data_IF_367690686244
#
_entry.id   IF_367690686244
#
_cell.length_a   1.000
_cell.length_b   1.000
_cell.length_c   1.000
_cell.angle_alpha   90.00
_cell.angle_beta   90.00
_cell.angle_gamma   90.00
#
_symmetry.space_group_name_H-M   'P 1'
#
loop_
_entity.id
_entity.type
_entity.pdbx_description
1 polymer ?
#
# COMPACT_ATOMS: atom_id res chain seq x y z
N UNK A 1 -12.30 -8.64 9.34
CA UNK A 1 -13.12 -9.05 8.70
C UNK A 1 -14.85 -8.41 9.42
N UNK A 2 -14.88 -7.54 10.37
CA UNK A 2 -16.40 -7.48 10.41
C UNK A 2 -16.35 -6.52 10.22
N UNK A 3 -15.22 -5.38 9.61
CA UNK A 3 -15.40 -4.13 9.09
C UNK A 3 -16.75 -4.40 7.72
N UNK A 4 -16.70 -5.17 7.60
CA UNK A 4 -17.43 -5.97 6.26
C UNK A 4 -19.00 -5.55 6.68
N UNK A 5 -19.31 -5.66 7.80
CA UNK A 5 -20.89 -5.17 8.31
C UNK A 5 -20.87 -3.61 8.55
N UNK A 6 -19.60 -3.44 8.42
CA UNK A 6 -19.53 -1.34 8.70
C UNK A 6 -19.70 -1.31 7.31
N UNK A 7 -19.05 -1.69 6.06
CA UNK A 7 -18.91 -1.73 4.98
C UNK A 7 -19.35 -0.19 3.85
N UNK A 8 -20.93 -0.46 4.16
CA UNK A 8 -21.96 0.69 3.78
C UNK A 8 -21.65 2.33 4.57
N UNK A 9 -21.32 2.08 5.50
CA UNK A 9 -20.59 3.51 6.54
C UNK A 9 -19.89 3.72 6.29
N UNK A 10 -18.75 3.18 5.59
CA UNK A 10 -17.80 3.45 4.87
C UNK A 10 -17.43 3.78 3.63
N UNK A 11 -18.87 3.10 2.95
CA UNK A 11 -18.40 3.32 1.27
C UNK A 11 -19.71 4.75 0.77
N UNK A 12 -20.94 4.21 1.46
CA UNK A 12 -21.91 5.25 1.34
C UNK A 12 -21.92 6.46 1.83
N UNK A 13 -21.62 6.98 3.23
CA UNK A 13 -21.20 7.49 4.37
C UNK A 13 -20.01 8.36 4.09
N UNK A 14 -19.18 8.13 4.72
CA UNK A 14 -17.23 8.56 4.99
C UNK A 14 -17.19 8.37 3.72
N UNK A 15 -16.67 8.31 2.35
CA UNK A 15 -16.15 8.26 1.44
C UNK A 15 -17.31 8.99 0.61
N UNK A 16 -18.20 9.05 0.70
CA UNK A 16 -19.13 10.15 -0.37
C UNK A 16 -19.99 11.47 0.22
N UNK A 17 -19.52 11.56 1.95
CA UNK A 17 -19.85 13.03 2.20
C UNK A 17 -19.73 14.14 1.87
N UNK A 18 -18.06 14.49 1.40
CA UNK A 18 -17.92 15.29 0.78
C UNK A 18 -18.18 15.63 -0.73
N UNK A 19 -19.01 14.74 -1.44
CA UNK A 19 -18.66 14.86 -2.93
C UNK A 19 -20.15 14.94 -2.84
N UNK A 20 -21.03 14.99 -1.69
CA UNK A 20 -22.83 14.77 -2.00
C UNK A 20 -23.19 16.33 -0.71
N UNK A 21 -22.02 16.45 -0.37
CA UNK A 21 -22.35 18.27 0.68
C UNK A 21 -21.82 19.30 -0.63
N UNK A 22 -21.08 19.16 -1.23
CA UNK A 22 -20.52 20.20 -2.27
C UNK A 22 -19.32 20.18 -1.47
N UNK A 23 -18.58 19.93 -1.13
CA UNK A 23 -17.11 20.21 -0.97
C UNK A 23 -17.25 20.76 0.54
N UNK A 24 -18.50 20.76 1.61
CA UNK A 24 -18.11 21.72 2.75
C UNK A 24 -18.40 20.86 3.94
N UNK A 25 -18.14 19.19 3.83
CA UNK A 25 -18.12 18.37 4.95
C UNK A 25 -17.37 17.63 5.01
N UNK A 26 -15.66 18.10 5.38
CA UNK A 26 -14.33 17.21 5.54
C UNK A 26 -15.11 16.01 6.55
N UNK A 27 -14.26 14.40 6.28
CA UNK A 27 -14.69 13.05 7.08
C UNK A 27 -13.16 12.93 7.61
N UNK A 28 -12.59 13.56 8.34
CA UNK A 28 -10.87 13.36 8.72
C UNK A 28 -11.40 11.81 9.76
N UNK A 29 -11.61 10.72 9.49
CA UNK A 29 -11.91 9.27 9.67
C UNK A 29 -10.54 8.76 9.25
N UNK A 30 -10.06 8.04 10.28
CA UNK A 30 -9.28 7.12 9.92
C UNK A 30 -9.48 5.12 10.34
N UNK A 31 -9.58 4.20 9.69
CA UNK A 31 -10.09 3.30 9.68
C UNK A 31 -8.94 2.53 9.57
N UNK A 32 -8.85 1.78 10.90
CA UNK A 32 -7.36 1.07 10.70
C UNK A 32 -8.16 -0.35 11.33
N UNK A 33 -7.00 -1.57 10.98
CA UNK A 33 -6.90 -2.70 11.39
C UNK A 33 -6.19 -3.70 10.34
N UNK A 34 -5.84 -5.19 10.81
CA UNK A 34 -5.06 -6.04 10.19
C UNK A 34 -5.74 -6.55 8.83
N UNK A 35 -4.73 -6.42 8.14
CA UNK A 35 -5.29 -6.97 6.54
C UNK A 35 -4.48 -8.05 6.35
N UNK A 36 -4.77 -8.97 5.07
CA UNK A 36 -3.53 -10.15 4.33
C UNK A 36 -3.72 -11.08 5.41
N UNK A 37 -2.86 -11.83 5.21
CA UNK A 37 -2.47 -13.01 5.80
C UNK A 37 -2.21 -12.99 7.48
N UNK A 38 -2.64 -14.00 7.82
CA UNK A 38 -3.18 -13.94 9.41
C UNK A 38 -2.33 -15.56 10.14
N UNK A 39 -2.14 -15.30 11.43
CA UNK A 39 -1.60 -16.29 12.02
C UNK A 39 -2.59 -17.46 12.46
N UNK A 40 -2.93 -18.83 11.47
CA UNK A 40 -4.01 -19.51 10.83
C UNK A 40 -5.52 -19.44 11.94
N UNK A 41 -6.01 -18.20 11.32
CA UNK A 41 -7.37 -17.68 11.79
C UNK A 41 -8.45 -18.54 10.78
N UNK A 42 -7.76 -19.14 9.66
CA UNK A 42 -8.89 -19.21 8.64
C UNK A 42 -9.39 -18.48 7.70
N UNK A 43 -10.09 -18.67 6.62
CA UNK A 43 -10.99 -18.06 5.72
C UNK A 43 -11.14 -16.47 6.00
N UNK A 44 -12.02 -16.45 6.72
CA UNK A 44 -12.61 -14.86 7.34
C UNK A 44 -11.77 -14.04 7.75
N UNK A 45 -10.39 -14.18 8.43
CA UNK A 45 -9.57 -13.81 9.53
C UNK A 45 -8.20 -13.65 8.30
N UNK A 46 -8.38 -13.80 7.34
CA UNK A 46 -6.90 -14.28 6.20
C UNK A 46 -7.36 -13.27 5.18
N UNK A 47 -8.29 -12.25 5.39
CA UNK A 47 -8.38 -11.54 3.27
C UNK A 47 -7.42 -10.57 3.75
N UNK A 48 -7.83 -10.09 2.60
CA UNK A 48 -6.91 -8.61 1.82
C UNK A 48 -7.68 -7.89 1.34
N UNK A 49 -7.88 -6.54 1.32
CA UNK A 49 -8.48 -5.88 1.28
C UNK A 49 -8.98 -4.39 0.38
N UNK A 50 -7.10 -4.77 0.62
CA UNK A 50 -6.24 -3.57 -0.42
C UNK A 50 -7.23 -2.99 -1.64
N UNK A 51 -7.57 -4.13 -2.70
CA UNK A 51 -8.06 -3.40 -3.94
C UNK A 51 -10.04 -3.17 -3.75
N UNK A 52 -10.26 -3.82 -2.46
CA UNK A 52 -11.67 -3.50 -2.53
C UNK A 52 -12.22 -1.91 -2.02
N UNK A 53 -10.92 -1.42 -1.26
CA UNK A 53 -11.03 -0.33 -0.94
C UNK A 53 -10.46 0.96 -1.49
N UNK A 54 -9.62 0.38 -2.13
CA UNK A 54 -8.43 1.30 -3.85
C UNK A 54 -9.84 1.51 -4.80
N UNK A 55 -10.43 0.55 -4.90
CA UNK A 55 -11.46 1.30 -5.86
C UNK A 55 -12.40 1.53 -5.36
N UNK A 56 -13.19 2.23 -4.18
CA UNK A 56 -14.08 3.53 -3.72
C UNK A 56 -13.41 4.88 -4.26
N UNK A 57 -14.09 5.46 -5.06
CA UNK A 57 -14.12 6.95 -4.86
C UNK A 57 -13.69 7.97 -3.72
N UNK A 58 -13.28 8.62 -2.72
CA UNK A 58 -13.35 9.73 -1.89
C UNK A 58 -12.59 8.62 -0.18
N UNK A 59 -12.33 7.53 -0.67
CA UNK A 59 -11.08 6.74 0.10
C UNK A 59 -9.88 7.22 -0.18
N UNK A 60 -8.70 7.68 0.86
CA UNK A 60 -7.47 7.01 0.56
C UNK A 60 -7.37 6.08 1.32
N UNK A 61 -6.36 4.99 0.78
CA UNK A 61 -6.18 3.48 1.42
C UNK A 61 -4.30 3.37 1.43
N UNK A 62 -3.94 3.09 2.84
CA UNK A 62 -2.45 3.55 3.13
C UNK A 62 -2.38 1.63 3.86
N UNK A 63 -0.95 1.49 3.26
CA UNK A 63 -0.71 -0.10 3.73
C UNK A 63 1.15 0.03 4.03
N UNK A 64 1.18 0.35 5.42
CA UNK A 64 2.61 0.36 5.87
C UNK A 64 3.28 -0.68 5.91
N UNK A 65 4.56 -0.90 5.47
CA UNK A 65 5.50 -1.78 5.48
C UNK A 65 6.42 -2.11 6.79
N UNK A 66 7.06 -0.53 7.18
CA UNK A 66 8.16 -0.73 8.32
C UNK A 66 7.21 0.11 9.59
N UNK A 67 8.14 0.55 10.76
CA UNK A 67 7.77 0.96 11.86
C UNK A 67 8.14 2.58 11.52
N UNK A 68 8.52 2.79 10.79
CA UNK A 68 8.75 4.46 10.05
C UNK A 68 7.27 4.48 9.58
N UNK A 69 6.69 3.47 8.51
CA UNK A 69 5.83 4.18 7.73
C UNK A 69 4.61 3.95 8.49
N UNK A 70 4.36 2.86 9.31
CA UNK A 70 3.23 2.56 10.14
C UNK A 70 2.70 3.73 11.29
N UNK A 71 4.45 4.45 12.20
CA UNK A 71 4.61 5.69 12.58
C UNK A 71 3.54 7.16 12.16
N UNK A 72 4.26 7.50 10.64
CA UNK A 72 4.53 8.71 9.89
C UNK A 72 3.21 8.53 9.04
N UNK A 73 2.76 7.61 8.38
CA UNK A 73 1.78 7.15 7.69
C UNK A 73 0.13 7.75 8.71
N UNK A 74 0.06 7.09 10.00
CA UNK A 74 -0.89 7.26 10.96
C UNK A 74 -0.73 8.75 11.06
N UNK A 75 0.25 9.29 11.49
CA UNK A 75 0.36 10.97 11.89
C UNK A 75 -0.19 11.75 10.72
N UNK A 76 0.24 11.07 9.74
CA UNK A 76 -0.08 11.82 8.39
C UNK A 76 -2.06 11.62 8.34
N UNK A 77 -2.29 10.07 8.13
CA UNK A 77 -3.63 10.13 8.20
C UNK A 77 -4.27 10.86 8.74
N UNK A 78 -3.97 10.75 10.19
CA UNK A 78 -4.61 11.67 11.56
C UNK A 78 -4.83 13.51 11.09
N UNK A 79 -3.79 13.84 10.13
CA UNK A 79 -3.97 15.07 9.76
C UNK A 79 -5.14 15.56 8.61
N UNK A 80 -5.00 14.39 7.93
CA UNK A 80 -5.95 14.55 6.47
C UNK A 80 -7.31 15.02 6.34
N UNK A 81 -7.89 15.80 5.89
CA UNK A 81 -9.36 15.96 5.72
C UNK A 81 -10.01 14.94 5.55
N UNK A 82 -9.49 13.61 4.84
CA UNK A 82 -10.22 12.99 4.09
C UNK A 82 -10.62 11.90 4.81
N UNK A 83 -11.51 10.61 4.81
CA UNK A 83 -11.46 9.50 5.04
C UNK A 83 -10.44 7.99 4.79
N UNK A 84 -9.48 7.49 5.50
CA UNK A 84 -8.69 6.81 4.82
C UNK A 84 -8.69 5.38 5.87
N UNK A 85 -8.10 4.57 5.02
CA UNK A 85 -8.23 3.31 5.02
C UNK A 85 -6.68 2.94 5.31
N UNK A 86 -6.32 2.55 6.72
CA UNK A 86 -4.85 2.10 6.94
C UNK A 86 -4.90 0.82 7.50
N UNK A 87 -4.34 -0.06 6.37
CA UNK A 87 -4.48 -1.77 6.03
C UNK A 87 -3.08 -2.06 6.89
N UNK A 88 -3.12 -2.37 8.13
CA UNK A 88 -1.76 -3.23 8.62
C UNK A 88 -2.05 -4.45 8.25
N UNK A 89 -0.26 -5.39 8.44
CA UNK A 89 0.03 -6.47 8.51
C UNK A 89 0.04 -7.64 10.04
N UNK A 90 -0.66 -7.78 10.20
CA UNK A 90 -0.77 -8.82 11.87
C UNK A 90 0.94 -9.50 11.93
N UNK A 91 1.12 -10.30 10.78
CA UNK A 91 2.72 -10.87 11.30
C UNK A 91 3.92 -9.64 11.25
N UNK A 92 3.84 -8.58 10.64
CA UNK A 92 4.51 -7.26 10.83
C UNK A 92 4.60 -6.46 12.46
N UNK A 93 3.28 -6.95 13.36
CA UNK A 93 3.40 -6.38 14.59
C UNK A 93 4.51 -6.67 15.37
N UNK A 94 5.03 -7.66 15.38
CA UNK A 94 6.51 -7.94 16.58
C UNK A 94 7.67 -7.58 15.52
N UNK A 95 7.77 -7.41 14.34
CA UNK A 95 9.22 -7.12 13.46
C UNK A 95 9.69 -5.64 14.25
N UNK A 96 10.87 -5.89 14.44
CA UNK A 96 11.98 -4.70 14.93
C UNK A 96 12.81 -3.76 13.54
N UNK A 97 12.60 -2.53 13.81
CA UNK A 97 13.31 -1.25 12.76
C UNK A 97 13.46 -0.48 13.41
N UNK A 98 14.78 -0.05 12.80
CA UNK A 98 15.38 1.41 13.32
C UNK A 98 14.36 2.38 12.95
N UNK A 99 14.41 3.51 14.00
CA UNK A 99 13.11 4.50 13.61
C UNK A 99 13.74 5.63 13.14
N UNK A 100 13.67 5.73 11.94
CA UNK A 100 14.00 7.66 11.28
C UNK A 100 13.22 8.70 11.50
N UNK A 101 14.06 9.86 11.59
CA UNK A 101 13.18 10.92 11.63
C UNK A 101 12.32 11.41 10.56
N UNK A 102 12.10 10.90 9.44
CA UNK A 102 11.93 10.90 7.92
C UNK A 102 10.39 11.29 8.02
N UNK A 103 9.85 12.68 7.33
CA UNK A 103 8.61 12.73 7.35
C UNK A 103 8.11 11.77 5.89
N UNK A 104 7.34 11.31 6.06
CA UNK A 104 6.40 10.32 5.11
C UNK A 104 5.11 11.21 4.62
N UNK A 105 4.85 11.34 3.23
CA UNK A 105 3.79 12.07 2.82
C UNK A 105 3.01 11.16 2.32
N UNK A 106 1.68 11.25 1.85
CA UNK A 106 0.40 10.37 1.53
C UNK A 106 0.91 10.72 -0.31
N UNK A 107 0.99 8.83 -1.08
CA UNK A 107 1.31 9.98 -2.02
C UNK A 107 2.36 9.50 -2.55
N UNK A 108 3.05 9.43 -1.97
CA UNK A 108 4.68 8.93 -1.90
C UNK A 108 5.21 7.49 -1.63
N UNK A 109 5.55 6.89 -2.69
CA UNK A 109 6.25 5.71 -2.36
C UNK A 109 7.57 5.57 -1.78
N UNK A 110 8.55 4.77 -1.34
CA UNK A 110 9.72 4.69 -1.32
C UNK A 110 10.63 3.68 -2.64
N UNK A 111 11.52 4.21 -2.84
CA UNK A 111 12.73 3.53 -3.27
C UNK A 111 13.36 3.04 -2.22
N UNK A 112 13.13 1.74 -1.51
CA UNK A 112 13.52 0.83 -0.44
C UNK A 112 14.45 0.32 -0.44
N UNK A 113 15.19 -0.55 -1.72
CA UNK A 113 16.56 -0.89 -2.19
C UNK A 113 17.07 -0.29 -3.31
N UNK A 114 17.90 0.63 -3.91
CA UNK A 114 18.14 0.77 -4.88
C UNK A 114 19.20 -0.30 -5.56
N UNK A 115 18.68 0.20 -7.55
CA UNK A 115 18.78 -0.90 -8.21
C UNK A 115 18.68 -0.80 -9.99
N UNK A 116 18.92 -1.50 -10.68
CA UNK A 116 18.99 -1.09 -12.12
C UNK A 116 18.99 -2.10 -13.09
N UNK A 117 18.85 -3.25 -12.83
CA UNK A 117 18.60 -4.44 -13.52
C UNK A 117 16.66 -4.97 -13.75
N UNK A 118 16.20 -4.88 -12.63
CA UNK A 118 14.93 -5.14 -12.16
C UNK A 118 13.91 -4.09 -11.05
N UNK A 119 13.16 -4.04 -11.44
CA UNK A 119 12.48 -2.99 -10.26
C UNK A 119 10.98 -4.47 -9.58
N UNK A 120 11.09 -4.18 -8.20
CA UNK A 120 10.03 -5.20 -7.51
C UNK A 120 9.18 -4.47 -6.85
N UNK A 121 8.01 -4.21 -7.21
CA UNK A 121 6.72 -3.07 -6.72
C UNK A 121 6.35 -4.23 -5.25
N UNK A 122 6.03 -3.67 -4.21
CA UNK A 122 5.30 -3.78 -3.18
C UNK A 122 4.67 -3.19 -2.16
N UNK A 123 4.10 -3.67 -1.22
CA UNK A 123 3.58 -3.14 -0.18
C UNK A 123 3.48 -4.18 0.80
N UNK A 124 3.50 -3.57 2.84
CA UNK A 124 3.22 -3.90 3.32
C UNK A 124 4.11 -5.20 3.37
N UNK A 125 3.79 -6.30 4.21
CA UNK A 125 4.80 -7.59 4.08
C UNK A 125 5.47 -8.15 2.57
N UNK A 126 4.95 -7.50 1.76
CA UNK A 126 5.17 -7.63 0.31
C UNK A 126 6.46 -7.19 0.54
N UNK A 127 6.74 -6.13 0.90
CA UNK A 127 7.91 -5.64 0.88
C UNK A 127 9.13 -6.07 1.20
N UNK A 128 9.01 -6.91 2.78
CA UNK A 128 9.82 -7.91 3.26
C UNK A 128 10.59 -8.41 2.14
N UNK A 129 9.35 -9.54 1.62
CA UNK A 129 9.62 -10.58 0.91
C UNK A 129 10.30 -9.89 -0.42
N UNK A 130 10.08 -8.83 -0.92
CA UNK A 130 10.79 -8.36 -1.85
C UNK A 130 12.53 -7.65 -2.13
N UNK A 131 12.48 -7.04 -0.43
CA UNK A 131 14.24 -7.03 -0.07
C UNK A 131 14.55 -8.28 0.58
N UNK A 132 14.35 -9.12 0.96
CA UNK A 132 14.88 -11.01 0.70
C UNK A 132 14.99 -11.10 -0.64
N UNK A 133 14.52 -11.27 -1.79
CA UNK A 133 14.65 -11.31 -2.75
C UNK A 133 15.71 -10.44 -3.42
N UNK A 134 15.42 -9.48 -3.42
CA UNK A 134 16.58 -8.79 -3.93
C UNK A 134 17.77 -8.88 -3.16
N UNK A 135 18.17 -9.21 -2.06
CA UNK A 135 19.75 -9.83 -1.33
C UNK A 135 20.08 -11.29 -2.43
N UNK A 136 19.25 -12.01 -2.53
CA UNK A 136 19.71 -13.01 -3.09
C UNK A 136 19.94 -13.13 -4.29
N UNK A 137 19.07 -12.48 -5.28
CA UNK A 137 19.63 -11.92 -6.83
C UNK A 137 20.89 -11.15 -6.61
N UNK A 138 21.48 -10.30 -5.82
CA UNK A 138 22.64 -9.37 -5.46
C UNK A 138 23.85 -10.82 -6.03
N UNK A 139 23.48 -11.76 -5.10
CA UNK A 139 24.33 -13.30 -5.33
C UNK A 139 24.61 -13.71 -6.95
N UNK A 140 23.33 -13.29 -7.61
CA UNK A 140 23.48 -14.09 -9.31
C UNK A 140 23.73 -12.56 -10.51
N UNK A 141 24.43 -11.63 -9.13
CA UNK A 141 24.86 -10.51 -9.78
C UNK A 141 23.45 -9.54 -10.96
N UNK A 142 22.35 -9.40 -9.94
CA UNK A 142 21.39 -8.89 -10.61
C UNK A 142 20.57 -7.74 -9.17
N UNK A 143 20.73 -6.65 -9.40
CA UNK A 143 20.76 -5.88 -8.73
C UNK A 143 19.42 -5.10 -8.83
N UNK A 144 18.35 -5.95 -7.75
CA UNK A 144 17.04 -5.36 -8.01
C UNK A 144 16.66 -4.14 -7.12
N UNK A 145 15.79 -3.30 -8.17
CA UNK A 145 15.25 -1.91 -7.48
C UNK A 145 13.75 -2.47 -6.52
N UNK A 146 14.07 -2.39 -4.99
CA UNK A 146 12.67 -2.38 -4.64
C UNK A 146 11.78 -1.32 -4.24
N UNK A 147 10.20 -1.11 -4.98
CA UNK A 147 9.64 -0.04 -4.43
C UNK A 147 8.44 -0.70 -3.34
N UNK A 148 8.49 0.28 -2.06
CA UNK A 148 7.47 0.34 -1.17
C UNK A 148 6.10 1.19 -1.61
N UNK A 149 5.00 1.21 -2.19
CA UNK A 149 4.02 1.97 -2.45
C UNK A 149 3.50 2.74 -1.29
N UNK A 150 3.51 2.19 -0.11
CA UNK A 150 3.03 2.31 0.97
C UNK A 150 1.39 3.19 1.36
N UNK A 151 1.71 4.03 -0.42
CA UNK A 151 -0.09 4.30 -0.34
C UNK A 151 -0.62 3.82 -1.45
N UNK A 152 -1.71 3.16 -1.71
CA UNK A 152 -2.38 2.42 -2.74
C UNK A 152 -3.21 3.42 -3.42
N UNK A 153 -3.65 4.12 -2.62
CA UNK A 153 -4.33 5.37 -3.26
C UNK A 153 -4.51 6.31 -2.53
N UNK A 154 -4.23 7.78 -3.14
CA UNK A 154 -3.45 7.44 -4.45
C UNK A 154 -2.30 6.81 -4.84
N UNK A 155 -1.91 6.52 -6.00
CA UNK A 155 -0.53 5.68 -5.69
C UNK A 155 0.00 6.09 -6.76
N UNK A 156 1.53 6.53 -6.50
CA UNK A 156 2.43 6.96 -7.17
C UNK A 156 3.43 6.35 -7.98
N UNK A 157 2.53 6.89 -9.45
CA UNK A 157 2.86 6.72 -10.18
C UNK A 157 3.86 6.97 -11.01
N UNK A 158 4.62 8.15 -10.14
CA UNK A 158 5.90 9.03 -10.78
C UNK A 158 7.24 7.84 -10.78
N UNK A 159 7.16 7.55 -9.14
CA UNK A 159 8.19 6.57 -8.70
C UNK A 159 7.89 5.21 -9.10
N UNK A 160 7.11 4.37 -9.67
CA UNK A 160 6.86 3.43 -10.23
C UNK A 160 7.39 3.57 -11.69
N UNK A 161 6.80 4.52 -12.48
CA UNK A 161 7.58 4.79 -14.05
C UNK A 161 8.74 5.02 -14.09
N UNK A 162 9.60 6.15 -13.29
CA UNK A 162 10.59 6.01 -13.01
C UNK A 162 11.64 5.15 -13.13
N UNK A 163 11.29 4.29 -11.76
CA UNK A 163 11.75 2.66 -11.98
C UNK A 163 11.89 1.80 -12.68
N UNK A 164 10.85 1.62 -13.66
CA UNK A 164 10.61 0.73 -14.77
C UNK A 164 11.30 1.54 -15.75
N UNK A 165 11.37 2.75 -16.00
CA UNK A 165 12.00 3.08 -17.35
C UNK A 165 13.35 2.90 -16.96
N UNK A 166 13.35 3.26 -15.91
CA UNK A 166 15.71 3.02 -15.46
C UNK A 166 16.00 1.01 -15.66
N UNK A 167 14.99 0.15 -15.06
CA UNK A 167 15.71 -1.28 -14.91
C UNK A 167 14.99 -1.99 -16.25
N UNK A 168 13.92 -1.70 -17.31
CA UNK A 168 13.20 -1.87 -18.54
C UNK A 168 12.79 -3.59 -17.86
N UNK A 169 12.40 -3.92 -16.55
CA UNK A 169 11.51 -4.83 -15.95
C UNK A 169 11.01 -4.57 -14.72
N UNK A 170 9.75 -5.16 -14.65
CA UNK A 170 9.05 -5.01 -13.53
C UNK A 170 8.36 -6.35 -13.33
N UNK A 171 8.67 -6.82 -11.43
CA UNK A 171 7.90 -7.89 -10.99
C UNK A 171 7.06 -7.12 -9.96
N UNK A 172 5.68 -7.70 -9.90
CA UNK A 172 4.64 -6.96 -8.80
C UNK A 172 4.47 -7.64 -8.16
N UNK A 173 4.64 -7.93 -6.56
CA UNK A 173 4.08 -8.68 -5.19
C UNK A 173 3.51 -8.09 -4.75
N UNK A 174 1.92 -9.08 -4.75
CA UNK A 174 1.06 -8.78 -3.79
C UNK A 174 0.42 -10.38 -2.64
N UNK A 175 -0.40 -10.24 -1.83
CA UNK A 175 -0.55 -10.99 -1.03
C UNK A 175 -2.20 -11.23 -1.31
N UNK A 176 -2.57 -10.18 -1.71
CA UNK A 176 -3.86 -9.84 -2.39
C UNK A 176 -4.41 -11.12 -3.50
N UNK A 177 -5.47 -11.08 -3.40
CA UNK A 177 -6.33 -12.15 -4.92
C UNK A 177 -5.99 -11.41 -6.01
N UNK A 178 -5.52 -11.68 -6.96
CA UNK A 178 -4.95 -11.85 -8.53
C UNK A 178 -5.83 -10.96 -9.21
N UNK A 179 -7.18 -11.23 -9.27
CA UNK A 179 -8.40 -10.69 -9.93
C UNK A 179 -8.53 -9.54 -9.73
N UNK A 180 -8.49 -9.10 -10.36
CA UNK A 180 -8.78 -7.15 -10.14
C UNK A 180 -7.79 -6.61 -8.96
N UNK A 181 -6.43 -7.25 -8.67
CA UNK A 181 -5.79 -6.93 -7.41
C UNK A 181 -4.88 -5.67 -7.61
N UNK A 182 -4.62 -5.14 -6.79
CA UNK A 182 -3.66 -3.97 -6.81
C UNK A 182 -2.55 -4.05 -7.54
N UNK A 183 -2.05 -5.35 -7.91
CA UNK A 183 -0.99 -5.53 -8.89
C UNK A 183 -1.48 -5.31 -10.65
N UNK A 184 -3.23 -5.63 -10.77
CA UNK A 184 -3.17 -5.58 -11.84
C UNK A 184 -3.37 -3.96 -11.93
N UNK A 185 -3.69 -3.12 -11.35
CA UNK A 185 -3.61 -1.62 -11.53
C UNK A 185 -2.08 -1.17 -12.03
N UNK A 186 -1.14 -1.63 -11.26
CA UNK A 186 0.31 -1.37 -11.50
C UNK A 186 0.71 -1.83 -12.23
N UNK A 187 0.81 -2.99 -12.99
CA UNK A 187 0.63 -3.39 -14.69
C UNK A 187 0.13 -2.82 -15.28
N UNK A 188 -1.19 -2.25 -15.19
CA UNK A 188 -1.92 -1.17 -16.19
C UNK A 188 -1.15 0.14 -16.46
N UNK A 189 -1.10 0.96 -15.08
CA UNK A 189 0.32 1.99 -15.16
C UNK A 189 1.33 1.64 -15.91
N UNK A 190 1.90 0.65 -15.76
CA UNK A 190 2.98 -0.06 -16.64
C UNK A 190 2.95 0.37 -17.71
N UNK A 191 1.70 -0.60 -18.51
CA UNK A 191 1.49 -1.30 -19.76
C UNK A 191 0.94 0.21 -20.62
N UNK A 192 0.51 1.45 -19.93
CA UNK A 192 0.25 2.65 -21.06
C UNK A 192 0.78 3.52 -20.37
N UNK A 193 1.65 3.92 -19.54
CA UNK A 193 2.39 5.09 -19.53
C UNK A 193 4.06 4.77 -19.25
N UNK A 194 4.46 3.56 -19.58
CA UNK A 194 5.92 3.36 -19.35
C UNK A 194 6.63 3.87 -20.71
#
# INVERSE_FOLDING_TARGET
>A
NFAMQAIDHIINSAAKTFYMSGGKINIPIVFRGPNGVASRVAAQHSQDYSAWYSHIPGLKVLSPYDCNDAKNLLKAAIKDPNPIIFLEHELMYNEKFELTTDKINIGEAQVAVEGKDLTIISYSRGVKMAIELSEKLKELNINAEVINLRTLKPIDKKTILDSVKKTSRAVVVEEGWSFCGVAAEVVSIIANEA
#
